data_IF_900473129190
#
_entry.id   IF_900473129190
#
_cell.length_a   1.000
_cell.length_b   1.000
_cell.length_c   1.000
_cell.angle_alpha   90.00
_cell.angle_beta   90.00
_cell.angle_gamma   90.00
#
_symmetry.space_group_name_H-M   'P 1'
#
loop_
_entity.id
_entity.type
_entity.pdbx_description
1 polymer ?
#
# COMPACT_ATOMS: atom_id res chain seq x y z
N UNK A 1 -10.64 22.06 9.20
CA UNK A 1 -9.34 21.33 8.86
C UNK A 1 -10.06 20.36 7.54
N UNK A 2 -9.86 20.37 6.44
CA UNK A 2 -10.63 19.92 5.58
C UNK A 2 -10.07 18.62 5.07
N UNK A 3 -11.16 17.70 4.21
CA UNK A 3 -11.02 17.03 3.51
C UNK A 3 -9.51 17.08 2.23
N UNK A 4 -9.22 18.31 2.01
CA UNK A 4 -8.34 18.52 1.34
C UNK A 4 -7.02 18.06 1.87
N UNK A 5 -6.73 18.12 2.97
CA UNK A 5 -5.39 17.55 4.16
C UNK A 5 -5.57 16.19 3.51
N UNK A 6 -6.25 14.89 3.32
CA UNK A 6 -6.14 13.76 3.17
C UNK A 6 -5.89 13.65 1.64
N UNK A 7 -6.89 14.32 0.73
CA UNK A 7 -6.38 14.06 -0.94
C UNK A 7 -4.84 14.67 -0.78
N UNK A 8 -4.20 15.53 -0.13
CA UNK A 8 -2.93 15.77 -0.54
C UNK A 8 -2.10 14.89 -0.07
N UNK A 9 -2.54 13.88 1.30
CA UNK A 9 -1.41 13.07 1.67
C UNK A 9 -1.76 12.09 0.72
N UNK A 10 -3.21 11.56 0.18
CA UNK A 10 -2.86 10.60 -0.29
C UNK A 10 -2.23 10.63 -2.07
N UNK A 11 -2.38 11.96 -2.43
CA UNK A 11 -1.43 12.12 -3.74
C UNK A 11 -0.07 12.48 -3.38
N UNK A 12 0.48 12.64 -2.61
CA UNK A 12 1.77 12.71 -1.93
C UNK A 12 2.26 11.21 -1.41
N UNK A 13 1.74 10.16 -0.87
CA UNK A 13 2.00 8.98 -1.44
C UNK A 13 1.72 8.18 -2.70
N UNK A 14 1.06 8.58 -3.13
CA UNK A 14 0.97 7.86 -4.70
C UNK A 14 1.98 8.48 -5.64
N UNK A 15 2.31 9.81 -5.77
CA UNK A 15 3.51 10.72 -5.71
C UNK A 15 4.86 9.42 -6.04
N UNK A 16 5.38 9.70 -4.73
CA UNK A 16 6.26 9.14 -3.86
C UNK A 16 6.67 7.31 -4.53
N UNK A 17 5.11 6.86 -4.22
CA UNK A 17 4.67 5.44 -5.16
C UNK A 17 5.68 5.22 -6.39
N UNK A 18 5.10 5.90 -7.12
CA UNK A 18 5.20 6.56 -8.67
C UNK A 18 6.11 6.38 -8.76
N UNK A 19 7.29 7.11 -8.29
CA UNK A 19 8.54 7.58 -8.42
C UNK A 19 9.70 6.63 -7.85
N UNK A 20 9.02 5.73 -6.69
CA UNK A 20 10.07 4.69 -6.72
C UNK A 20 9.73 3.75 -7.92
N UNK A 21 8.44 3.22 -8.17
CA UNK A 21 7.67 2.01 -8.76
C UNK A 21 8.37 2.02 -10.04
N UNK A 22 7.92 3.03 -10.68
CA UNK A 22 8.12 3.40 -12.50
C UNK A 22 9.67 3.15 -12.51
N UNK A 23 10.13 3.19 -12.08
CA UNK A 23 12.03 2.88 -12.39
C UNK A 23 12.48 1.40 -11.96
N UNK A 24 12.18 0.52 -10.98
CA UNK A 24 12.41 -0.32 -10.45
C UNK A 24 11.37 -1.51 -11.32
N UNK A 25 9.79 -1.62 -11.52
CA UNK A 25 9.06 -1.76 -13.35
C UNK A 25 9.71 -2.10 -14.33
N UNK A 26 10.91 -1.12 -14.73
CA UNK A 26 11.02 -0.68 -16.03
C UNK A 26 12.69 -1.49 -16.17
N UNK A 27 12.88 -1.62 -14.98
CA UNK A 27 14.74 -2.52 -14.94
C UNK A 27 14.14 -3.65 -14.66
N UNK A 28 13.00 -3.85 -14.10
CA UNK A 28 12.56 -5.67 -13.62
C UNK A 28 12.21 -6.57 -15.35
N UNK A 29 11.44 -5.58 -16.22
CA UNK A 29 11.07 -6.11 -17.45
C UNK A 29 10.52 -4.21 -18.35
N UNK A 30 10.76 -5.13 -19.76
CA UNK A 30 10.57 -4.01 -20.68
C UNK A 30 9.78 -3.17 -21.11
N UNK A 31 8.49 -3.61 -20.50
CA UNK A 31 7.11 -3.04 -20.20
C UNK A 31 6.50 -3.11 -18.71
N UNK A 32 5.91 -2.06 -18.45
CA UNK A 32 5.03 -2.11 -17.35
C UNK A 32 4.35 -1.33 -17.44
N UNK A 33 2.91 -1.24 -16.81
CA UNK A 33 1.33 -0.90 -16.81
C UNK A 33 1.13 -0.12 -15.57
N UNK A 34 0.38 0.90 -15.42
CA UNK A 34 0.03 1.53 -14.59
C UNK A 34 -1.45 1.60 -14.63
N UNK A 35 -2.59 1.14 -13.85
CA UNK A 35 -3.50 1.51 -14.33
C UNK A 35 -4.46 2.29 -13.06
N UNK A 36 -5.45 3.22 -13.02
CA UNK A 36 -5.82 4.00 -12.28
C UNK A 36 -7.30 3.95 -13.00
N UNK A 37 -8.02 3.58 -11.53
CA UNK A 37 -9.59 3.14 -11.73
C UNK A 37 -10.32 4.70 -11.12
N UNK A 38 -11.50 4.75 -11.53
CA UNK A 38 -12.65 5.76 -11.01
C UNK A 38 -12.05 7.19 -11.42
N UNK A 39 -10.98 7.48 -12.42
CA UNK A 39 -10.69 8.55 -12.85
C UNK A 39 -11.28 9.93 -13.40
N UNK A 40 -12.54 9.45 -13.50
CA UNK A 40 -13.65 10.74 -13.56
C UNK A 40 -13.52 11.25 -12.05
N UNK A 41 -14.15 10.00 -11.16
CA UNK A 41 -13.78 11.05 -9.65
C UNK A 41 -12.66 11.49 -8.86
N UNK A 42 -11.41 10.82 -9.25
CA UNK A 42 -9.70 11.00 -9.11
C UNK A 42 -8.97 11.48 -9.58
N UNK A 43 -9.61 12.45 -10.78
CA UNK A 43 -9.05 13.07 -11.89
C UNK A 43 -7.39 13.64 -11.51
N UNK A 44 -7.15 14.67 -10.25
CA UNK A 44 -6.39 15.25 -9.58
C UNK A 44 -5.66 14.15 -9.73
N UNK A 45 -5.40 13.04 -9.30
CA UNK A 45 -4.32 11.98 -8.48
C UNK A 45 -4.13 11.19 -9.54
N UNK A 46 -5.28 11.12 -10.46
CA UNK A 46 -4.79 10.46 -11.66
C UNK A 46 -3.94 11.52 -13.18
N UNK A 47 -4.01 13.11 -12.72
CA UNK A 47 -3.07 13.85 -14.00
C UNK A 47 -1.94 13.66 -12.61
N UNK A 48 -1.61 13.66 -11.58
CA UNK A 48 -0.68 14.09 -10.61
C UNK A 48 0.79 12.76 -11.16
N UNK A 49 0.05 11.54 -11.37
CA UNK A 49 0.51 10.00 -11.65
C UNK A 49 0.81 10.27 -13.00
N UNK A 50 0.24 11.02 -14.00
CA UNK A 50 0.68 11.30 -15.58
C UNK A 50 1.57 12.26 -15.48
N UNK A 51 1.93 13.07 -14.30
CA UNK A 51 2.82 14.11 -14.04
C UNK A 51 4.32 13.42 -13.79
N UNK A 52 4.68 12.47 -12.91
CA UNK A 52 5.67 11.65 -12.35
C UNK A 52 6.14 11.09 -13.78
N UNK A 53 5.28 9.98 -14.56
CA UNK A 53 5.60 9.34 -15.37
C UNK A 53 6.25 10.10 -16.67
N UNK A 54 5.62 11.58 -16.55
CA UNK A 54 6.74 12.61 -17.75
C UNK A 54 7.75 13.05 -17.18
N UNK A 55 7.98 13.22 -16.25
CA UNK A 55 9.07 13.85 -15.34
C UNK A 55 9.78 12.50 -15.44
N UNK A 56 9.85 11.32 -15.57
CA UNK A 56 10.41 10.62 -15.91
C UNK A 56 10.94 9.86 -17.22
N UNK A 57 10.48 10.66 -17.97
CA UNK A 57 10.33 10.51 -19.52
C UNK A 57 11.98 9.28 -19.83
N UNK A 58 12.63 10.39 -19.46
CA UNK A 58 14.54 9.14 -19.61
C UNK A 58 14.59 8.10 -19.30
N UNK A 59 13.27 7.31 -18.66
CA UNK A 59 13.36 6.22 -18.33
C UNK A 59 12.72 4.99 -18.90
N UNK A 60 12.33 5.37 -19.74
CA UNK A 60 11.38 4.79 -20.80
C UNK A 60 12.55 4.81 -21.94
N UNK A 61 13.73 5.29 -22.23
CA UNK A 61 14.41 4.79 -23.35
C UNK A 61 14.58 3.63 -23.98
N UNK A 62 13.80 2.90 -24.77
CA UNK A 62 14.36 1.64 -25.01
C UNK A 62 13.43 1.09 -24.12
N UNK A 63 12.59 1.31 -23.38
CA UNK A 63 11.23 0.53 -22.44
C UNK A 63 9.92 1.44 -22.49
N UNK A 64 9.00 0.42 -22.10
CA UNK A 64 7.47 0.70 -22.56
C UNK A 64 6.58 1.18 -21.48
N UNK A 65 6.28 1.75 -20.92
CA UNK A 65 5.52 2.24 -19.87
C UNK A 65 4.24 3.10 -20.27
N UNK A 66 2.65 2.26 -19.82
CA UNK A 66 1.33 2.19 -20.39
C UNK A 66 0.86 2.28 -19.21
N UNK A 67 -0.24 3.91 -19.11
CA UNK A 67 -0.81 4.14 -18.22
C UNK A 67 -2.23 4.23 -18.49
N UNK A 68 -3.13 3.71 -18.16
CA UNK A 68 -4.75 3.27 -18.34
C UNK A 68 -5.14 3.91 -17.51
N UNK A 69 -6.27 4.87 -17.95
CA UNK A 69 -6.69 5.79 -17.11
C UNK A 69 -8.32 5.32 -17.38
N UNK A 70 -9.34 4.68 -16.31
CA UNK A 70 -10.83 4.51 -16.45
C UNK A 70 -11.92 4.74 -16.10
N UNK A 71 -12.93 5.38 -16.56
CA UNK A 71 -13.88 6.29 -15.49
C UNK A 71 -13.91 7.67 -16.57
N UNK A 72 -12.72 7.77 -17.12
CA UNK A 72 -12.49 9.51 -17.77
C UNK A 72 -11.29 9.45 -18.46
N UNK A 73 -11.67 10.34 -19.27
CA UNK A 73 -10.04 11.06 -20.41
C UNK A 73 -9.38 11.93 -19.41
N UNK A 74 -8.15 11.48 -19.72
CA UNK A 74 -6.91 12.36 -19.30
C UNK A 74 -6.25 13.15 -19.89
N UNK A 75 -6.33 14.58 -19.67
CA UNK A 75 -5.57 14.96 -20.77
C UNK A 75 -4.13 15.27 -20.68
N UNK A 76 -3.67 14.85 -22.08
CA UNK A 76 -2.09 14.76 -21.75
C UNK A 76 -1.94 13.91 -23.33
N UNK A 77 -0.39 14.51 -23.57
CA UNK A 77 0.40 13.01 -25.10
C UNK A 77 1.09 12.81 -23.89
N UNK A 78 1.27 11.52 -24.30
CA UNK A 78 2.39 10.56 -23.66
C UNK A 78 4.51 10.98 -24.31
N UNK A 79 4.94 11.24 -23.55
CA UNK A 79 6.26 11.15 -23.85
C UNK A 79 7.00 9.81 -24.68
N UNK A 80 8.17 10.04 -25.45
CA UNK A 80 8.75 9.04 -25.69
C UNK A 80 8.24 7.59 -25.21
N UNK A 81 8.15 6.33 -25.41
CA UNK A 81 8.10 5.50 -24.64
C UNK A 81 6.48 5.32 -23.24
N UNK A 82 6.36 6.24 -23.20
CA UNK A 82 4.69 6.23 -22.26
C UNK A 82 3.51 6.29 -23.20
N UNK A 83 2.97 5.27 -23.08
CA UNK A 83 1.27 5.67 -23.75
C UNK A 83 0.60 5.95 -23.13
N UNK A 84 -0.48 6.76 -22.88
CA UNK A 84 -1.56 7.49 -22.00
C UNK A 84 -3.04 7.03 -22.86
N UNK A 85 -3.86 5.99 -22.51
CA UNK A 85 -4.80 5.67 -22.51
C UNK A 85 -6.12 6.20 -21.62
N UNK A 86 -6.76 7.08 -21.81
CA UNK A 86 -8.08 7.53 -21.63
C UNK A 86 -9.25 6.21 -21.53
N UNK A 87 -9.85 5.37 -20.92
CA UNK A 87 -10.71 4.56 -21.31
C UNK A 87 -11.91 4.74 -20.85
N UNK A 88 -13.26 5.69 -21.47
CA UNK A 88 -14.76 5.80 -21.20
C UNK A 88 -14.99 5.21 -20.51
N UNK A 89 -16.34 5.28 -19.79
CA UNK A 89 -17.46 4.51 -19.19
C UNK A 89 -16.93 4.12 -18.07
N UNK A 90 -17.98 3.49 -17.29
CA UNK A 90 -17.88 2.24 -15.70
C UNK A 90 -16.54 2.18 -15.38
N UNK A 91 -15.86 2.10 -14.36
CA UNK A 91 -14.95 1.56 -14.27
C UNK A 91 -15.20 -0.09 -13.88
N UNK A 92 -15.67 -0.58 -13.70
CA UNK A 92 -16.20 -1.95 -13.25
C UNK A 92 -16.53 -2.45 -14.59
N UNK A 93 -17.13 -1.85 -15.87
CA UNK A 93 -17.38 -2.52 -16.87
C UNK A 93 -16.06 -2.34 -17.71
N UNK A 94 -15.12 -1.71 -17.38
CA UNK A 94 -14.15 -1.21 -18.52
C UNK A 94 -12.89 -1.61 -18.41
N UNK A 95 -13.03 -1.98 -17.16
CA UNK A 95 -11.03 -2.73 -16.21
C UNK A 95 -10.62 -3.62 -16.82
N UNK A 96 -11.31 -4.82 -17.28
CA UNK A 96 -10.78 -5.74 -17.14
C UNK A 96 -10.24 -5.91 -18.91
N UNK A 97 -11.10 -5.01 -19.86
CA UNK A 97 -10.64 -5.11 -21.28
C UNK A 97 -9.87 -4.15 -21.43
N UNK A 98 -9.62 -3.03 -20.07
CA UNK A 98 -8.87 -1.71 -20.50
C UNK A 98 -7.17 -2.14 -20.24
N UNK A 99 -6.63 -3.19 -19.26
CA UNK A 99 -5.85 -4.14 -18.70
C UNK A 99 -5.45 -5.01 -19.53
N UNK A 100 -6.41 -5.90 -20.24
CA UNK A 100 -6.05 -6.42 -21.22
C UNK A 100 -5.63 -6.10 -22.84
N UNK A 101 -5.94 -4.68 -23.01
CA UNK A 101 -5.72 -4.03 -24.16
C UNK A 101 -4.46 -3.31 -23.71
N UNK A 102 -3.66 -2.72 -22.64
CA UNK A 102 -2.55 -2.64 -22.09
C UNK A 102 -1.56 -3.26 -22.44
N UNK A 103 -2.12 -5.15 -22.63
CA UNK A 103 -0.77 -5.95 -21.98
C UNK A 103 -0.64 -6.11 -20.93
N UNK A 104 -1.50 -5.92 -19.83
CA UNK A 104 -0.57 -6.17 -18.41
C UNK A 104 -0.54 -7.18 -17.61
N UNK A 105 -0.89 -8.29 -18.90
CA UNK A 105 -0.32 -10.17 -18.61
C UNK A 105 1.01 -10.13 -18.44
N UNK A 106 1.69 -10.54 -17.33
CA UNK A 106 3.18 -11.43 -16.92
C UNK A 106 4.09 -10.20 -17.39
N UNK A 107 3.59 -8.64 -17.12
CA UNK A 107 4.19 -7.39 -17.23
C UNK A 107 4.09 -7.23 -15.46
N UNK A 108 4.85 -5.94 -14.70
CA UNK A 108 5.11 -5.42 -13.72
C UNK A 108 3.83 -5.23 -13.79
N UNK A 109 2.48 -4.62 -13.15
CA UNK A 109 1.29 -4.12 -12.84
C UNK A 109 1.22 -3.05 -11.62
N UNK A 110 0.66 -1.85 -11.77
CA UNK A 110 0.40 -1.44 -10.18
C UNK A 110 -0.70 -0.57 -10.72
N UNK A 111 -1.95 -1.17 -10.00
CA UNK A 111 -2.89 -0.34 -9.81
C UNK A 111 -3.41 0.52 -8.78
N UNK A 112 -4.36 1.30 -9.25
CA UNK A 112 -4.92 2.32 -8.57
C UNK A 112 -6.48 2.73 -8.54
N UNK A 113 -7.05 2.36 -7.20
CA UNK A 113 -8.48 2.12 -7.35
C UNK A 113 -9.08 3.20 -6.07
N UNK A 114 -9.10 4.72 -5.82
CA UNK A 114 -10.23 4.96 -4.99
C UNK A 114 -11.41 4.91 -5.24
N UNK A 115 -12.05 4.29 -4.57
CA UNK A 115 -13.42 3.81 -4.27
C UNK A 115 -14.06 4.99 -3.26
N UNK A 116 -13.61 6.06 -2.79
CA UNK A 116 -14.04 6.49 -1.87
C UNK A 116 -15.86 7.17 -1.82
N UNK A 117 -15.50 7.76 -3.60
CA UNK A 117 -16.95 8.10 -4.20
C UNK A 117 -17.67 7.28 -4.49
N UNK A 118 -17.72 6.02 -4.58
CA UNK A 118 -18.56 4.80 -4.54
C UNK A 118 -19.16 4.40 -4.09
N UNK A 119 -20.36 3.90 -4.16
CA UNK A 119 -21.09 3.25 -2.66
C UNK A 119 -20.76 1.70 -2.63
N UNK A 120 -19.79 0.89 -3.59
CA UNK A 120 -18.99 -0.37 -3.64
C UNK A 120 -17.73 -0.33 -3.64
N UNK A 121 -16.97 -1.30 -2.90
CA UNK A 121 -15.81 -1.65 -2.78
C UNK A 121 -15.50 -2.41 -4.58
N UNK A 122 -14.30 -2.03 -4.85
CA UNK A 122 -13.82 -2.48 -6.36
C UNK A 122 -13.99 -4.25 -5.62
N UNK A 123 -14.96 -4.43 -7.30
CA UNK A 123 -15.59 -6.18 -7.25
C UNK A 123 -14.28 -7.05 -7.40
N UNK A 124 -14.15 -8.34 -6.71
CA UNK A 124 -13.30 -9.29 -7.61
C UNK A 124 -12.52 -9.54 -8.45
N UNK A 125 -13.64 -8.69 -9.37
CA UNK A 125 -12.83 -9.23 -11.24
C UNK A 125 -12.19 -8.24 -11.50
N UNK A 126 -12.38 -7.26 -11.02
CA UNK A 126 -11.27 -6.10 -10.64
C UNK A 126 -9.78 -6.50 -10.53
N UNK A 127 -10.08 -6.87 -8.94
CA UNK A 127 -8.88 -7.00 -7.89
C UNK A 127 -8.21 -8.33 -8.72
N UNK A 128 -8.83 -9.41 -9.86
CA UNK A 128 -7.97 -10.61 -10.01
C UNK A 128 -7.56 -10.30 -11.49
N UNK A 129 -7.85 -9.58 -12.16
CA UNK A 129 -7.56 -8.99 -13.57
C UNK A 129 -6.29 -7.83 -13.20
N UNK A 130 -6.18 -7.56 -12.33
CA UNK A 130 -4.63 -6.96 -11.95
C UNK A 130 -3.76 -8.03 -11.44
N UNK A 131 -4.05 -8.86 -10.80
CA UNK A 131 -3.41 -9.52 -10.32
C UNK A 131 -2.29 -11.07 -11.54
N UNK A 132 -2.91 -10.94 -12.26
CA UNK A 132 -2.37 -11.33 -14.21
C UNK A 132 -1.17 -10.60 -14.20
N UNK A 133 -0.55 -9.58 -13.70
CA UNK A 133 0.66 -9.20 -13.64
C UNK A 133 2.20 -9.37 -13.13
N UNK A 134 3.37 -9.73 -12.88
CA UNK A 134 4.59 -10.35 -12.81
C UNK A 134 5.19 -8.91 -12.50
N UNK A 135 5.87 -8.37 -11.43
CA UNK A 135 4.64 -8.61 -9.91
C UNK A 135 3.95 -7.60 -10.36
N UNK A 136 1.97 -8.34 -9.86
CA UNK A 136 1.25 -7.59 -9.25
C UNK A 136 1.08 -6.48 -7.90
N UNK A 137 0.83 -5.36 -8.18
CA UNK A 137 0.97 -4.82 -7.17
C UNK A 137 -0.59 -3.69 -7.08
N UNK A 138 -1.20 -3.35 -5.80
CA UNK A 138 -2.30 -2.60 -5.66
C UNK A 138 -2.57 -1.42 -4.78
N UNK A 139 -3.10 -0.31 -5.12
CA UNK A 139 -3.63 0.39 -4.05
C UNK A 139 -4.61 0.56 -4.14
N UNK A 140 -5.45 0.15 -2.94
CA UNK A 140 -7.43 0.61 -3.18
C UNK A 140 -7.35 1.44 -2.01
N UNK A 141 -8.15 2.43 -2.55
CA UNK A 141 -8.53 3.71 -1.09
C UNK A 141 -10.32 3.61 -0.77
N UNK A 142 -10.57 3.23 -0.18
CA UNK A 142 -11.87 3.11 1.16
C UNK A 142 -12.59 3.63 1.98
N UNK A 143 -13.72 4.43 1.89
CA UNK A 143 -14.55 4.89 3.05
C UNK A 143 -13.60 4.36 4.92
N UNK A 144 -13.37 5.19 5.71
CA UNK A 144 -12.59 4.48 6.63
C UNK A 144 -13.78 3.79 7.54
N UNK A 145 -15.37 3.64 6.94
CA UNK A 145 -16.34 2.44 7.67
C UNK A 145 -15.94 1.28 7.05
N UNK A 146 -15.22 0.80 5.92
CA UNK A 146 -14.85 -0.31 5.59
C UNK A 146 -14.94 -1.49 6.11
N UNK A 147 -15.37 -2.39 6.12
CA UNK A 147 -14.56 -3.50 6.89
C UNK A 147 -12.92 -4.05 6.68
N UNK A 148 -11.81 -3.56 7.08
CA UNK A 148 -10.73 -3.99 6.89
C UNK A 148 -10.42 -5.44 6.46
N UNK A 149 -11.17 -6.10 7.49
CA UNK A 149 -10.62 -7.79 7.71
C UNK A 149 -11.38 -8.62 6.44
N UNK A 150 -12.19 -7.94 6.17
CA UNK A 150 -13.27 -8.66 4.39
C UNK A 150 -12.79 -8.44 3.02
N UNK A 151 -12.16 -6.71 3.06
CA UNK A 151 -11.40 -6.23 2.06
C UNK A 151 -9.83 -7.12 1.57
N UNK A 152 -8.82 -7.02 2.96
CA UNK A 152 -7.95 -7.82 3.25
C UNK A 152 -8.16 -9.71 2.42
N UNK A 153 -9.26 -10.15 3.20
CA UNK A 153 -9.80 -11.38 2.04
C UNK A 153 -9.87 -11.54 0.89
N UNK A 154 -10.80 -10.23 0.44
CA UNK A 154 -10.79 -9.94 -0.83
C UNK A 154 -9.79 -10.19 -1.95
N UNK A 155 -8.69 -9.32 -1.26
CA UNK A 155 -7.50 -9.07 -1.91
C UNK A 155 -6.83 -10.33 -2.22
N UNK A 156 -7.16 -11.16 -1.14
CA UNK A 156 -5.63 -11.82 -1.08
C UNK A 156 -6.44 -13.23 -1.71
N UNK A 157 -8.03 -13.47 -2.08
CA UNK A 157 -8.64 -14.36 -3.13
C UNK A 157 -8.40 -13.87 -4.53
N UNK A 158 -8.15 -13.11 -4.53
CA UNK A 158 -8.01 -12.10 -5.83
C UNK A 158 -6.21 -12.28 -6.51
N UNK A 159 -5.68 -12.50 -5.04
CA UNK A 159 -4.39 -13.04 -6.08
C UNK A 159 -3.37 -12.38 -5.37
N UNK A 160 -3.50 -11.09 -4.43
CA UNK A 160 -2.32 -10.28 -3.60
C UNK A 160 -2.34 -10.97 -1.97
N UNK A 161 -1.57 -12.19 -1.98
CA UNK A 161 -1.09 -13.01 -0.36
C UNK A 161 -0.56 -11.57 0.49
N UNK A 162 0.01 -10.74 0.24
CA UNK A 162 0.69 -9.54 1.05
C UNK A 162 -0.37 -7.94 0.93
N UNK A 163 -0.77 -7.99 2.40
CA UNK A 163 -1.53 -6.70 2.02
C UNK A 163 -1.32 -6.50 3.30
N UNK A 164 -1.12 -4.82 3.22
CA UNK A 164 -1.43 -3.72 4.27
C UNK A 164 -2.32 -2.83 4.35
N UNK A 165 -2.93 -2.43 5.46
CA UNK A 165 -3.95 -1.26 5.52
C UNK A 165 -3.27 -0.12 6.13
N UNK A 166 -3.78 1.10 6.54
CA UNK A 166 -4.03 2.21 7.20
C UNK A 166 -4.55 2.89 6.94
N UNK A 167 -5.59 3.81 8.27
CA UNK A 167 -5.76 4.81 7.66
C UNK A 167 -5.91 5.86 8.09
N UNK A 168 -6.32 6.90 7.08
CA UNK A 168 -5.94 8.73 6.75
C UNK A 168 -6.58 9.32 7.61
N UNK A 169 -6.28 10.02 9.09
CA UNK A 169 -7.44 10.47 9.85
C UNK A 169 -7.08 11.51 10.35
N UNK A 170 -8.08 12.96 10.35
CA UNK A 170 -7.72 14.34 10.61
C UNK A 170 -8.36 14.26 12.03
N UNK A 171 -9.27 13.34 12.81
CA UNK A 171 -9.80 13.51 13.65
C UNK A 171 -10.15 11.64 14.51
N UNK A 172 -10.73 11.64 15.42
CA UNK A 172 -11.52 10.09 16.02
C UNK A 172 -13.02 9.69 15.05
N UNK A 173 -13.35 10.50 14.03
CA UNK A 173 -14.17 10.00 12.73
C UNK A 173 -13.60 9.37 12.06
N UNK A 174 -14.27 8.09 11.24
CA UNK A 174 -13.86 7.43 10.57
C UNK A 174 -12.90 8.06 9.21
N UNK A 175 -11.76 7.66 9.04
CA UNK A 175 -10.59 8.48 7.88
C UNK A 175 -11.32 8.25 6.56
N UNK A 176 -10.29 7.96 5.96
CA UNK A 176 -10.11 6.97 4.66
C UNK A 176 -9.16 6.17 5.07
N UNK A 177 -9.31 4.59 4.51
CA UNK A 177 -8.30 3.50 4.31
C UNK A 177 -7.82 3.27 3.38
N UNK A 178 -6.60 2.85 3.16
CA UNK A 178 -5.75 3.19 2.20
C UNK A 178 -5.54 1.51 2.28
N UNK A 179 -5.94 0.62 1.84
CA UNK A 179 -5.08 -0.44 1.39
C UNK A 179 -3.84 -0.79 0.22
N UNK A 180 -2.88 -1.17 0.77
CA UNK A 180 -1.66 -1.74 -0.52
C UNK A 180 -1.99 -3.43 -0.35
N UNK A 181 -1.48 -4.24 -1.90
CA UNK A 181 -1.59 -5.25 -1.88
C UNK A 181 -0.67 -5.35 -3.04
N UNK A 182 0.13 -6.84 -2.77
CA UNK A 182 1.22 -7.02 -3.95
C UNK A 182 1.39 -8.59 -3.38
N UNK A 183 2.41 -9.44 -4.67
CA UNK A 183 2.35 -10.47 -4.60
C UNK A 183 4.12 -10.70 -3.96
N UNK A 184 4.60 -9.28 -3.79
CA UNK A 184 6.26 -9.28 -3.61
C UNK A 184 6.49 -8.77 -2.30
N UNK A 185 7.49 -9.64 -1.43
CA UNK A 185 7.47 -9.26 0.34
C UNK A 185 8.18 -7.73 0.43
N UNK A 186 9.33 -7.65 -0.99
CA UNK A 186 10.00 -6.36 -1.24
C UNK A 186 9.57 -5.00 -1.60
N UNK A 187 8.43 -5.36 -2.07
CA UNK A 187 7.38 -4.45 -3.09
C UNK A 187 6.34 -3.72 -1.03
N UNK A 188 5.84 -4.51 -0.33
CA UNK A 188 5.35 -4.38 0.50
C UNK A 188 6.34 -3.76 1.78
N UNK A 189 7.98 -4.56 2.15
CA UNK A 189 8.64 -3.48 2.85
C UNK A 189 8.67 -1.96 2.38
N UNK A 190 8.90 -1.72 1.10
CA UNK A 190 9.30 -0.80 0.80
C UNK A 190 7.95 0.54 0.42
N UNK A 191 6.83 0.25 0.66
CA UNK A 191 5.45 0.83 0.52
C UNK A 191 5.63 1.41 2.21
N UNK A 192 5.68 0.31 3.13
CA UNK A 192 5.83 0.66 4.61
C UNK A 192 6.87 1.66 4.80
N UNK A 193 7.91 1.35 4.34
CA UNK A 193 9.08 3.07 4.71
C UNK A 193 8.41 4.07 3.81
N UNK A 194 7.97 3.68 2.49
CA UNK A 194 7.57 4.90 1.99
C UNK A 194 6.35 5.62 2.69
N UNK A 195 5.16 4.48 3.33
CA UNK A 195 4.43 5.89 4.16
C UNK A 195 4.56 6.66 5.57
N UNK A 196 5.57 6.16 5.93
CA UNK A 196 6.57 6.62 7.11
C UNK A 196 7.84 7.56 6.56
N UNK A 197 7.63 7.80 5.53
CA UNK A 197 8.97 8.86 4.69
C UNK A 197 8.20 10.11 4.54
N UNK A 198 6.93 9.98 4.35
CA UNK A 198 5.97 11.61 4.20
C UNK A 198 6.19 11.79 4.83
N UNK A 199 6.43 13.58 4.01
CA UNK A 199 6.81 14.49 5.58
C UNK A 199 5.04 15.10 6.07
N UNK A 200 5.62 15.13 7.23
CA UNK A 200 4.38 15.85 8.30
C UNK A 200 3.00 16.72 7.49
N UNK A 201 2.16 15.78 7.40
CA UNK A 201 1.12 16.88 6.95
C UNK A 201 0.18 17.59 8.06
N UNK A 202 -0.42 18.66 7.70
CA UNK A 202 -0.95 19.63 8.53
C UNK A 202 -2.40 18.79 9.49
N UNK A 203 -2.44 18.31 10.48
CA UNK A 203 -3.21 17.66 11.01
C UNK A 203 -3.85 16.33 10.41
N UNK A 204 -3.14 15.66 9.60
CA UNK A 204 -3.74 14.04 8.32
C UNK A 204 -2.59 13.37 9.70
N UNK A 205 -3.29 12.13 10.53
CA UNK A 205 -2.39 10.95 11.31
C UNK A 205 -2.62 9.79 10.59
N UNK A 206 -1.67 8.53 11.25
CA UNK A 206 -2.19 7.31 10.75
C UNK A 206 -2.75 6.41 12.11
N UNK A 207 -3.87 5.81 11.57
CA UNK A 207 -4.33 5.08 12.81
C UNK A 207 -4.64 3.70 12.07
N UNK A 208 -4.05 2.37 12.71
CA UNK A 208 -3.67 1.01 12.25
C UNK A 208 -5.72 0.73 12.40
N UNK A 209 -6.17 0.44 11.57
CA UNK A 209 -7.44 -0.23 11.40
C UNK A 209 -7.81 -1.64 11.92
N UNK A 210 -6.58 -2.28 12.50
CA UNK A 210 -6.44 -3.43 13.22
C UNK A 210 -6.63 -3.04 15.05
N UNK A 211 -5.90 -1.69 15.18
CA UNK A 211 -5.89 -1.48 16.49
C UNK A 211 -7.39 -1.03 17.37
N UNK A 212 -7.77 -1.98 18.31
CA UNK A 212 -9.12 -2.11 18.70
C UNK A 212 -8.65 -0.45 19.84
N UNK A 213 -7.97 0.25 19.96
CA UNK A 213 -7.74 1.30 20.86
C UNK A 213 -7.72 2.91 20.25
N UNK A 214 -7.55 2.59 18.51
CA UNK A 214 -7.93 3.31 17.05
C UNK A 214 -7.14 4.25 17.60
N UNK A 215 -5.72 4.34 18.04
CA UNK A 215 -4.79 5.55 18.47
C UNK A 215 -4.17 6.19 17.12
N UNK A 216 -4.32 7.64 17.29
CA UNK A 216 -3.87 8.24 15.90
C UNK A 216 -2.33 8.61 16.21
N UNK A 217 -1.59 8.04 15.27
CA UNK A 217 -0.02 8.24 15.08
C UNK A 217 0.41 9.32 14.15
N UNK A 218 1.39 10.40 15.08
CA UNK A 218 1.73 11.06 13.46
C UNK A 218 2.95 10.26 13.05
N UNK A 219 2.55 10.99 11.52
CA UNK A 219 3.34 10.81 10.26
C UNK A 219 5.21 11.14 10.80
N UNK A 220 6.06 10.23 10.72
CA UNK A 220 7.14 9.98 11.54
C UNK A 220 8.17 8.92 11.08
N UNK A 221 9.28 9.29 10.57
CA UNK A 221 10.19 7.81 10.64
C UNK A 221 10.66 7.56 11.99
N UNK A 222 10.62 7.58 12.98
CA UNK A 222 9.94 7.10 14.07
C UNK A 222 8.46 7.26 14.80
N UNK A 223 7.78 6.07 14.54
CA UNK A 223 6.57 6.66 14.82
C UNK A 223 6.58 5.82 16.35
N UNK A 224 5.52 6.59 17.12
CA UNK A 224 5.31 5.54 18.93
C UNK A 224 5.08 4.62 18.92
N UNK A 225 6.11 3.64 20.00
CA UNK A 225 6.60 2.01 19.56
C UNK A 225 5.08 1.64 20.54
N UNK A 226 4.19 2.47 21.11
CA UNK A 226 3.12 2.35 22.54
C UNK A 226 2.31 0.87 21.75
N UNK A 227 1.41 1.53 20.93
CA UNK A 227 0.46 0.64 19.89
C UNK A 227 0.83 -0.30 19.31
N UNK A 228 2.70 -0.59 19.04
CA UNK A 228 2.97 -1.76 18.31
C UNK A 228 3.36 -3.15 19.69
N UNK A 229 3.74 -2.14 20.44
CA UNK A 229 4.01 -2.75 21.97
C UNK A 229 2.64 -3.76 22.19
N UNK A 230 1.85 -3.41 22.30
CA UNK A 230 0.57 -3.83 22.63
C UNK A 230 0.23 -5.07 22.03
N UNK A 231 0.20 -4.76 20.70
CA UNK A 231 0.19 -5.63 19.52
C UNK A 231 0.50 -6.68 19.52
N UNK A 232 2.19 -6.95 19.70
CA UNK A 232 3.12 -7.52 19.93
C UNK A 232 3.06 -8.98 20.82
N UNK A 233 2.46 -7.95 21.97
CA UNK A 233 2.28 -8.83 23.27
C UNK A 233 0.82 -9.73 23.39
N UNK A 234 0.04 -8.64 22.58
CA UNK A 234 -1.54 -9.84 23.06
C UNK A 234 -0.93 -10.97 21.28
N UNK A 235 -0.44 -10.65 20.02
CA UNK A 235 -0.24 -12.02 19.31
C UNK A 235 0.74 -12.92 19.91
N UNK A 236 1.93 -12.46 20.74
CA UNK A 236 2.52 -13.50 21.49
C UNK A 236 1.36 -14.19 22.41
N UNK A 237 0.20 -13.59 23.55
CA UNK A 237 -0.54 -14.35 24.31
C UNK A 237 -1.27 -15.30 23.27
N UNK A 238 -1.44 -15.00 22.02
CA UNK A 238 -2.17 -15.66 21.67
C UNK A 238 -1.60 -17.22 21.14
N UNK A 239 -0.42 -16.96 20.40
CA UNK A 239 0.38 -17.98 19.85
C UNK A 239 1.15 -18.50 20.75
N UNK A 240 0.99 -18.11 21.86
CA UNK A 240 2.19 -18.30 23.07
C UNK A 240 3.81 -18.39 22.87
N UNK A 241 4.50 -18.79 21.50
CA UNK A 241 5.54 -18.35 21.18
C UNK A 241 5.85 -18.05 19.89
N UNK A 242 6.46 -16.90 19.24
CA UNK A 242 6.41 -16.38 17.82
C UNK A 242 8.09 -16.45 17.61
N UNK A 243 8.88 -16.49 16.29
CA UNK A 243 10.73 -16.15 16.00
C UNK A 243 10.04 -14.90 16.07
N UNK A 244 11.37 -14.20 16.00
CA UNK A 244 11.05 -12.41 15.77
C UNK A 244 11.05 -12.53 14.11
N UNK A 245 11.17 -13.31 12.96
CA UNK A 245 10.96 -13.83 11.69
C UNK A 245 8.87 -13.37 11.63
N UNK A 246 8.51 -14.30 12.33
CA UNK A 246 6.93 -14.39 12.48
C UNK A 246 6.41 -12.59 13.33
N UNK A 247 7.21 -12.60 14.09
CA UNK A 247 6.65 -11.06 14.39
C UNK A 247 7.07 -9.93 13.42
N UNK A 248 7.90 -10.04 13.39
CA UNK A 248 8.67 -8.87 12.14
C UNK A 248 7.18 -9.07 11.08
N UNK A 249 6.76 -10.44 10.34
CA UNK A 249 5.92 -10.37 9.52
C UNK A 249 4.36 -10.00 9.62
N UNK A 250 4.28 -10.42 11.24
CA UNK A 250 2.74 -9.40 11.67
C UNK A 250 3.23 -8.47 11.83
N UNK A 251 3.93 -7.68 12.68
CA UNK A 251 4.15 -6.19 12.17
C UNK A 251 4.00 -5.57 10.72
N UNK A 252 4.58 -6.01 9.41
CA UNK A 252 4.60 -5.74 8.10
C UNK A 252 2.73 -5.99 7.68
N UNK A 253 2.37 -7.37 8.19
CA UNK A 253 1.09 -7.49 7.36
C UNK A 253 0.07 -7.12 8.22
N UNK A 254 -0.12 -6.96 9.07
CA UNK A 254 -1.28 -7.04 10.54
C UNK A 254 -1.20 -5.51 10.60
N UNK A 255 -0.08 -4.98 10.97
CA UNK A 255 -0.09 -4.04 11.59
C UNK A 255 0.18 -2.56 10.86
N UNK A 256 -0.09 -0.89 10.77
CA UNK A 256 0.54 -0.20 10.13
C UNK A 256 1.80 -0.22 10.19
N UNK A 257 2.98 -0.64 11.20
CA UNK A 257 4.54 -0.71 11.54
C UNK A 257 5.19 -1.59 10.30
N UNK A 258 6.50 -1.07 10.65
CA UNK A 258 7.70 -1.74 9.53
C UNK A 258 7.58 -3.24 10.28
N UNK A 259 8.67 -4.02 9.68
CA UNK A 259 9.70 -4.94 10.47
C UNK A 259 10.58 -4.27 10.97
N UNK A 260 10.88 -3.01 10.79
CA UNK A 260 12.34 -2.60 11.84
C UNK A 260 11.17 -2.15 12.91
N UNK A 261 10.50 -1.58 13.17
CA UNK A 261 9.82 -0.96 14.57
C UNK A 261 9.72 -1.97 15.56
N UNK A 262 9.27 -3.54 14.70
CA UNK A 262 8.89 -4.48 15.33
C UNK A 262 10.46 -4.54 16.40
N UNK A 263 11.41 -5.08 15.69
CA UNK A 263 12.73 -5.27 16.18
C UNK A 263 12.96 -4.05 16.98
N UNK A 264 13.26 -2.77 16.93
CA UNK A 264 13.15 -1.94 18.15
C UNK A 264 12.20 -2.27 19.23
N UNK A 265 11.04 -2.52 19.05
CA UNK A 265 10.28 -2.62 20.30
C UNK A 265 10.57 -4.37 20.85
N UNK A 266 10.54 -5.30 20.46
CA UNK A 266 11.44 -6.26 20.90
C UNK A 266 12.34 -6.28 21.80
N UNK A 267 13.37 -5.43 21.13
CA UNK A 267 14.91 -4.66 22.03
C UNK A 267 14.32 -4.03 23.65
N UNK A 268 13.16 -3.41 23.26
CA UNK A 268 13.07 -2.91 24.49
C UNK A 268 12.00 -3.47 25.73
N UNK A 269 11.73 -4.83 24.76
CA UNK A 269 10.61 -5.44 25.63
C UNK A 269 11.40 -6.36 26.34
N UNK A 270 12.59 -7.12 25.55
CA UNK A 270 13.29 -8.11 26.18
C UNK A 270 14.21 -7.42 27.44
N UNK A 271 14.58 -5.85 27.28
CA UNK A 271 15.63 -5.15 27.78
C UNK A 271 14.86 -5.31 29.58
N UNK A 272 13.65 -4.83 29.59
CA UNK A 272 12.30 -4.31 30.24
C UNK A 272 11.91 -6.04 31.02
N UNK A 273 12.75 -7.03 30.60
CA UNK A 273 12.24 -8.44 31.17
C UNK A 273 10.56 -8.49 30.81
N UNK A 274 9.97 -8.13 29.96
CA UNK A 274 8.90 -8.46 29.31
C UNK A 274 8.22 -9.83 28.62
N UNK A 275 9.38 -10.06 28.49
CA UNK A 275 9.34 -11.14 27.09
C UNK A 275 10.69 -11.84 27.26
N UNK A 276 11.13 -13.37 26.90
CA UNK A 276 11.98 -13.80 27.13
C UNK A 276 12.20 -13.96 25.33
N UNK A 277 13.69 -14.94 25.51
CA UNK A 277 14.15 -15.00 24.31
C UNK A 277 14.68 -16.35 24.25
N UNK A 278 15.01 -17.35 22.64
CA UNK A 278 15.91 -18.83 23.02
C UNK A 278 16.28 -18.57 21.61
N UNK A 279 17.67 -19.16 21.85
CA UNK A 279 18.84 -18.58 22.32
C UNK A 279 18.88 -17.33 23.19
N UNK A 280 19.41 -17.45 24.90
CA UNK A 280 19.16 -16.49 25.54
C UNK A 280 20.17 -15.30 25.05
N UNK A 281 21.01 -15.69 24.56
CA UNK A 281 22.51 -14.60 24.04
C UNK A 281 22.29 -14.72 22.45
N UNK A 282 23.22 -13.62 21.89
CA UNK A 282 23.41 -13.42 20.63
C UNK A 282 22.55 -11.94 19.72
N UNK A 283 22.56 -11.99 18.56
CA UNK A 283 22.07 -11.34 17.99
C UNK A 283 20.35 -11.79 18.18
N UNK A 284 19.46 -11.03 17.54
CA UNK A 284 17.94 -11.25 17.06
C UNK A 284 17.68 -11.76 16.08
N UNK A 285 18.11 -12.37 15.81
CA UNK A 285 18.22 -13.28 14.27
C UNK A 285 16.58 -13.83 13.43
N UNK A 286 16.01 -14.14 12.69
CA UNK A 286 14.54 -14.25 12.78
C UNK A 286 14.27 -15.62 12.85
N UNK A 287 15.09 -16.87 13.45
CA UNK A 287 15.00 -17.89 13.93
C UNK A 287 14.73 -17.91 15.23
N UNK A 288 15.59 -16.68 16.06
CA UNK A 288 15.07 -16.62 17.84
C UNK A 288 13.76 -16.29 17.86
N UNK A 289 13.83 -17.55 19.36
CA UNK A 289 12.03 -17.31 19.37
C UNK A 289 11.32 -16.64 21.10
N UNK A 290 10.61 -15.55 20.71
CA UNK A 290 10.31 -15.21 21.93
C UNK A 290 9.15 -15.38 22.35
N UNK A 291 9.28 -15.46 23.54
CA UNK A 291 7.92 -15.87 24.71
C UNK A 291 7.62 -14.60 25.64
N UNK A 292 6.20 -14.61 25.68
CA UNK A 292 5.55 -13.57 26.76
C UNK A 292 5.88 -13.96 28.52
#
# INVERSE_FOLDING_TARGET
>A
MSADSVADVKREILVRHLEAWAPAALHRARRAVYAHGYADATRPLAEAALGVFTEQSDLVRGRELAMVAVGGEIGGTGGAGLSVLGVPGRTEDSWGAALKAAGASRVPVLGFLDATAVSEPPGAAMLTALAAGKPAEVIVVVPGSSPVPQARDDLRQAGFPLVAAVELAVSDEPGEILLYATTLGKSLEAFKDLLWAVDEYAGVRYRDPGDPERHLIDISLSPHPGPLRRELLAHLREEGEASVTNLRTFALTETVYRAADATRVLHTLLDAGTVTRRPEHGRLGGDVIISA
#
